data_IF_667101540382
#
_entry.id   IF_667101540382
#
_cell.length_a   1.000
_cell.length_b   1.000
_cell.length_c   1.000
_cell.angle_alpha   90.00
_cell.angle_beta   90.00
_cell.angle_gamma   90.00
#
_symmetry.space_group_name_H-M   'P 1'
#
loop_
_entity.id
_entity.type
_entity.pdbx_description
1 polymer ?
#
# COMPACT_ATOMS: atom_id res chain seq x y z
N UNK A 1 36.57 1.28 -8.73
CA UNK A 1 35.34 1.45 -8.03
C UNK A 1 35.05 0.31 -7.18
N UNK A 2 35.33 0.05 -5.78
CA UNK A 2 35.03 -1.27 -5.36
C UNK A 2 33.68 -0.93 -4.71
N UNK A 3 32.25 -1.78 -5.49
CA UNK A 3 31.24 -1.96 -5.10
C UNK A 3 31.02 -2.96 -3.58
N UNK A 4 31.57 -1.85 -2.93
CA UNK A 4 30.80 -2.51 -1.11
C UNK A 4 29.42 -3.07 -1.20
N UNK A 5 29.51 -4.44 -1.19
CA UNK A 5 28.63 -5.51 -0.91
C UNK A 5 27.84 -5.01 0.56
N UNK A 6 26.94 -4.13 0.68
CA UNK A 6 26.83 -4.55 2.28
C UNK A 6 25.85 -5.38 2.55
N UNK A 7 26.76 -6.37 3.63
CA UNK A 7 26.03 -7.44 3.83
C UNK A 7 24.82 -7.16 4.72
N UNK A 8 24.23 -8.24 3.94
CA UNK A 8 22.99 -8.08 4.59
C UNK A 8 22.57 -8.96 5.56
N UNK A 9 22.63 -8.38 6.75
CA UNK A 9 22.48 -8.72 7.94
C UNK A 9 20.92 -9.36 8.20
N UNK A 10 21.32 -10.65 8.29
CA UNK A 10 20.07 -11.66 8.15
C UNK A 10 18.71 -11.65 9.12
N UNK A 11 19.81 -11.66 10.67
CA UNK A 11 19.47 -11.38 11.80
C UNK A 11 18.49 -10.02 12.38
N UNK A 12 18.70 -8.60 11.39
CA UNK A 12 18.16 -7.72 11.22
C UNK A 12 17.02 -7.28 10.91
N UNK A 13 16.25 -6.77 11.51
CA UNK A 13 14.68 -6.34 11.17
C UNK A 13 14.83 -5.89 9.79
N UNK A 14 13.45 -6.32 9.38
CA UNK A 14 12.92 -5.72 7.90
C UNK A 14 11.39 -5.48 7.72
N UNK A 15 11.96 -3.96 7.17
CA UNK A 15 10.39 -4.06 6.71
C UNK A 15 9.90 -3.91 5.03
N UNK A 16 8.98 -4.39 4.59
CA UNK A 16 9.02 -4.25 2.93
C UNK A 16 7.79 -3.41 2.83
N UNK A 17 7.41 -2.50 1.99
CA UNK A 17 6.42 -1.68 1.44
C UNK A 17 5.73 -2.34 0.27
N UNK A 18 4.18 -2.52 0.43
CA UNK A 18 3.27 -2.11 -0.83
C UNK A 18 2.54 -1.19 -1.06
N UNK A 19 2.41 -1.17 -2.01
CA UNK A 19 1.50 -0.49 -2.55
C UNK A 19 0.25 -1.03 -3.22
N UNK A 20 -0.94 -0.94 -2.87
CA UNK A 20 -1.87 -2.26 -2.62
C UNK A 20 -3.16 -1.56 -3.60
N UNK A 21 -3.57 -1.75 -4.91
CA UNK A 21 -4.62 -0.91 -5.74
C UNK A 21 -5.95 -1.91 -5.83
N UNK A 22 -7.01 -1.81 -5.09
CA UNK A 22 -8.40 -2.61 -5.30
C UNK A 22 -8.68 -2.26 -6.68
N UNK A 23 -9.48 -2.71 -7.46
CA UNK A 23 -9.70 -2.91 -8.38
C UNK A 23 -11.31 -1.98 -8.25
N UNK A 24 -11.83 -1.31 -9.12
CA UNK A 24 -13.24 -0.71 -9.10
C UNK A 24 -14.30 -2.15 -9.51
N UNK A 25 -15.72 -2.29 -9.19
CA UNK A 25 -16.24 -3.04 -9.73
C UNK A 25 -16.42 -3.45 -10.96
N UNK A 26 -16.75 -4.59 -11.20
CA UNK A 26 -17.52 -4.97 -12.58
C UNK A 26 -18.62 -5.13 -12.61
N UNK A 27 -19.40 -4.68 -14.05
CA UNK A 27 -18.96 -3.67 -14.99
C UNK A 27 -18.46 -2.62 -15.13
N UNK A 28 -18.79 -2.03 -13.96
CA UNK A 28 -19.38 -0.71 -13.82
C UNK A 28 -18.29 -0.04 -14.30
N UNK A 29 -16.85 -0.36 -13.49
CA UNK A 29 -15.60 0.42 -13.62
C UNK A 29 -15.72 1.57 -12.96
N UNK A 30 -16.82 2.18 -11.97
CA UNK A 30 -16.81 3.73 -11.45
C UNK A 30 -16.74 3.42 -10.27
N UNK A 31 -16.05 3.60 -8.73
CA UNK A 31 -16.13 4.05 -8.11
C UNK A 31 -17.16 5.18 -7.52
N UNK A 32 -18.51 4.55 -7.38
CA UNK A 32 -19.85 5.43 -6.97
C UNK A 32 -20.68 5.17 -5.74
N UNK A 33 -21.11 5.85 -5.10
CA UNK A 33 -21.93 5.71 -3.56
C UNK A 33 -23.32 4.43 -4.41
N UNK A 34 -23.87 4.32 -3.57
CA UNK A 34 -25.31 3.15 -3.83
C UNK A 34 -26.28 3.92 -5.02
N UNK A 35 -26.32 5.45 -4.80
CA UNK A 35 -27.08 5.99 -5.23
C UNK A 35 -26.69 6.50 -7.00
N UNK A 36 -25.40 6.09 -6.90
CA UNK A 36 -24.66 6.45 -8.18
C UNK A 36 -23.76 7.86 -8.51
N UNK A 37 -23.96 8.17 -7.32
CA UNK A 37 -22.69 9.65 -7.54
C UNK A 37 -21.70 9.87 -6.91
N UNK A 38 -21.08 10.46 -7.53
CA UNK A 38 -19.53 10.83 -7.13
C UNK A 38 -19.39 11.34 -5.18
N UNK A 39 -18.54 10.23 -5.06
CA UNK A 39 -17.90 10.65 -3.84
C UNK A 39 -16.65 11.37 -3.22
N UNK A 40 -16.54 12.45 -2.68
CA UNK A 40 -15.31 13.03 -2.24
C UNK A 40 -15.17 12.41 -0.90
N UNK A 41 -13.95 11.98 -0.74
CA UNK A 41 -13.42 11.85 0.63
C UNK A 41 -12.71 12.75 1.94
N UNK A 42 -12.58 13.00 2.94
CA UNK A 42 -11.65 13.28 3.89
C UNK A 42 -11.01 12.27 4.37
N UNK A 43 -9.66 12.72 4.18
CA UNK A 43 -8.81 11.76 4.54
C UNK A 43 -8.11 11.47 5.88
N UNK A 44 -8.37 13.32 6.70
CA UNK A 44 -8.04 13.59 7.59
C UNK A 44 -9.28 12.25 8.43
N UNK A 45 -10.23 12.20 8.19
CA UNK A 45 -11.23 11.52 9.10
C UNK A 45 -11.01 10.07 8.82
N UNK A 46 -10.37 9.79 7.68
CA UNK A 46 -10.30 8.32 7.87
C UNK A 46 -9.74 7.67 8.89
N UNK A 47 -10.47 6.23 9.30
CA UNK A 47 -9.28 5.12 10.16
C UNK A 47 -9.00 4.53 9.73
N UNK A 48 -7.01 5.17 9.77
CA UNK A 48 -6.07 4.73 9.13
C UNK A 48 -6.13 3.03 10.43
N UNK A 49 -5.73 3.34 11.72
CA UNK A 49 -6.05 2.28 12.50
C UNK A 49 -6.51 1.42 12.86
N UNK A 50 -8.10 1.80 12.24
CA UNK A 50 -9.04 0.41 11.55
C UNK A 50 -8.32 -0.17 10.79
N UNK A 51 -7.91 -0.05 9.85
CA UNK A 51 -7.50 -0.38 8.66
C UNK A 51 -6.05 -1.91 8.96
N UNK A 52 -5.26 -1.17 9.29
CA UNK A 52 -4.42 -1.49 10.23
C UNK A 52 -4.73 -2.82 11.28
N UNK A 53 -5.90 -2.88 11.66
CA UNK A 53 -6.67 -3.82 12.43
C UNK A 53 -7.08 -4.66 11.75
N UNK A 54 -7.83 -4.56 10.42
CA UNK A 54 -8.24 -5.24 9.51
C UNK A 54 -7.24 -6.27 8.76
N UNK A 55 -6.26 -5.33 8.39
CA UNK A 55 -5.04 -6.13 7.58
C UNK A 55 -4.43 -6.72 8.66
N UNK A 56 -4.24 -6.80 9.77
CA UNK A 56 -3.46 -7.47 11.18
C UNK A 56 -4.36 -9.19 11.10
N UNK A 57 -5.87 -9.06 10.96
CA UNK A 57 -6.90 -10.08 11.18
C UNK A 57 -6.97 -10.74 10.08
N UNK A 58 -6.08 -10.26 9.10
CA UNK A 58 -6.31 -11.07 7.62
C UNK A 58 -4.92 -12.07 7.69
N UNK A 59 -3.63 -12.03 8.46
CA UNK A 59 -2.70 -12.56 8.34
C UNK A 59 -2.59 -13.07 9.55
N UNK A 60 -3.49 -13.09 10.87
CA UNK A 60 -3.53 -14.09 11.94
C UNK A 60 -3.87 -15.32 11.65
N UNK A 61 -3.34 -16.25 12.17
CA UNK A 61 -3.17 -17.90 12.25
C UNK A 61 -1.82 -17.70 11.05
N UNK A 62 -1.48 -17.20 10.19
CA UNK A 62 -1.09 -17.45 8.53
C UNK A 62 0.57 -17.16 8.62
N UNK A 63 0.86 -16.54 9.58
CA UNK A 63 2.79 -16.17 10.30
C UNK A 63 2.71 -15.71 11.58
N UNK A 64 3.82 -15.85 12.05
CA UNK A 64 4.13 -15.67 13.50
C UNK A 64 3.65 -14.39 13.74
N UNK A 65 3.67 -14.42 15.01
CA UNK A 65 2.73 -13.36 15.99
C UNK A 65 3.76 -12.11 15.81
N UNK A 66 5.45 -12.66 15.89
CA UNK A 66 6.40 -11.33 15.62
C UNK A 66 6.63 -10.89 14.38
N UNK A 67 5.71 -11.07 13.44
CA UNK A 67 6.07 -10.31 12.31
C UNK A 67 4.36 -9.86 12.35
N UNK A 68 5.02 -8.17 12.11
CA UNK A 68 3.88 -7.06 12.29
C UNK A 68 3.89 -6.27 11.35
N UNK A 69 2.73 -5.81 11.15
CA UNK A 69 1.78 -5.10 9.79
C UNK A 69 1.28 -3.58 10.34
N UNK A 70 1.67 -2.90 9.45
CA UNK A 70 1.60 -1.40 9.11
C UNK A 70 0.68 -1.13 8.04
N UNK A 71 -0.19 0.08 8.07
CA UNK A 71 -0.60 1.15 7.19
C UNK A 71 -0.11 2.09 7.39
N UNK A 72 0.24 2.76 5.91
CA UNK A 72 0.33 4.72 6.27
C UNK A 72 -1.30 5.31 6.77
N UNK A 73 -0.71 6.30 7.17
CA UNK A 73 -1.55 7.48 7.53
C UNK A 73 -2.11 7.95 6.64
N UNK A 74 -1.59 7.82 5.41
CA UNK A 74 -2.12 8.43 3.96
C UNK A 74 -2.13 7.52 2.52
N UNK A 75 -2.53 7.67 1.73
CA UNK A 75 -3.30 6.76 0.78
C UNK A 75 -3.17 7.71 -0.98
N UNK A 76 -2.90 6.24 -1.94
CA UNK A 76 -3.11 6.79 -3.59
C UNK A 76 -5.07 7.09 -3.37
N UNK A 77 -5.32 8.08 -3.85
CA UNK A 77 -6.34 8.32 -4.48
C UNK A 77 -6.29 7.94 -6.13
N UNK A 78 -7.78 7.39 -6.68
CA UNK A 78 -8.00 6.62 -7.75
C UNK A 78 -7.15 6.98 -9.07
N UNK A 79 -7.36 8.41 -8.99
CA UNK A 79 -6.29 9.71 -10.31
C UNK A 79 -5.52 9.01 -10.09
N UNK A 80 -4.37 9.23 -9.25
CA UNK A 80 -2.91 8.22 -8.77
C UNK A 80 -2.83 7.02 -9.31
N UNK A 81 -3.52 6.36 -8.74
CA UNK A 81 -3.88 5.10 -9.28
C UNK A 81 -4.14 4.69 -10.99
N UNK A 82 -4.76 5.69 -11.31
CA UNK A 82 -4.83 5.76 -13.36
C UNK A 82 -3.46 6.07 -13.31
N UNK A 83 -2.78 7.06 -13.08
CA UNK A 83 -1.21 7.18 -13.60
C UNK A 83 -0.19 6.41 -13.06
N UNK A 84 -0.41 5.49 -12.63
CA UNK A 84 0.01 4.80 -12.55
C UNK A 84 0.13 3.19 -13.72
N UNK A 85 -0.46 3.36 -14.48
CA UNK A 85 -0.94 2.21 -15.39
C UNK A 85 0.02 2.66 -16.62
N UNK A 86 0.85 1.65 -17.27
CA UNK A 86 1.71 2.27 -18.78
C UNK A 86 0.42 2.47 -19.89
N UNK A 87 -0.81 1.87 -19.73
CA UNK A 87 -1.20 2.21 -21.26
C UNK A 87 -2.62 3.18 -20.56
N UNK A 88 -2.44 4.15 -19.81
CA UNK A 88 -2.89 5.32 -19.36
C UNK A 88 -2.52 6.36 -20.40
N UNK A 89 -3.76 6.76 -21.23
CA UNK A 89 -4.12 7.10 -22.57
C UNK A 89 -2.98 8.87 -22.48
N UNK A 90 -1.33 9.08 -22.76
CA UNK A 90 -1.34 10.35 -22.99
C UNK A 90 -0.83 10.65 -21.40
N UNK A 91 1.37 10.15 -21.51
CA UNK A 91 1.43 11.56 -20.74
C UNK A 91 0.99 12.57 -20.37
N UNK A 92 0.35 12.82 -19.30
CA UNK A 92 0.43 13.99 -18.97
C UNK A 92 1.37 14.74 -18.33
N UNK A 93 1.80 15.27 -19.40
CA UNK A 93 3.22 16.55 -19.44
C UNK A 93 2.78 17.72 -17.81
N UNK A 94 3.97 16.93 -16.86
CA UNK A 94 4.46 18.06 -16.24
C UNK A 94 5.28 17.87 -14.58
N UNK A 95 4.06 16.74 -13.79
CA UNK A 95 4.66 15.89 -12.67
C UNK A 95 4.87 15.01 -12.81
N UNK A 96 6.24 14.24 -11.99
CA UNK A 96 6.57 13.08 -11.78
C UNK A 96 5.98 12.04 -11.70
N UNK A 97 5.73 10.98 -12.10
CA UNK A 97 5.14 10.06 -12.07
C UNK A 97 4.83 9.63 -10.29
N UNK A 98 3.63 9.06 -10.26
CA UNK A 98 3.24 9.23 -8.91
C UNK A 98 4.08 7.81 -7.85
N UNK A 99 4.08 6.82 -8.36
CA UNK A 99 4.66 6.08 -8.27
C UNK A 99 6.55 6.44 -7.77
N UNK A 100 7.33 6.92 -8.95
CA UNK A 100 8.63 7.76 -8.12
C UNK A 100 8.71 8.43 -7.14
N UNK A 101 7.58 9.14 -7.00
CA UNK A 101 7.46 10.60 -5.73
C UNK A 101 7.07 9.38 -4.87
N UNK A 102 6.52 8.40 -4.90
CA UNK A 102 5.81 7.96 -4.09
C UNK A 102 7.24 6.54 -3.00
N UNK A 103 7.83 5.88 -4.03
CA UNK A 103 8.95 5.08 -3.76
C UNK A 103 9.89 6.67 -3.36
N UNK A 104 10.28 8.04 -3.74
CA UNK A 104 11.07 8.73 -2.94
C UNK A 104 10.66 9.09 -1.44
N UNK A 105 9.43 8.98 -1.32
CA UNK A 105 8.80 9.11 -0.05
C UNK A 105 9.29 7.73 1.24
N UNK A 106 8.54 6.63 0.38
CA UNK A 106 8.88 5.24 0.79
C UNK A 106 10.48 5.08 1.69
N UNK A 107 11.29 5.55 0.73
CA UNK A 107 13.16 5.37 0.71
C UNK A 107 13.50 6.76 1.70
N UNK A 108 12.56 7.27 2.52
CA UNK A 108 12.93 8.24 3.49
C UNK A 108 12.13 7.57 4.82
N UNK A 109 11.65 6.50 4.80
CA UNK A 109 11.18 5.55 5.73
C UNK A 109 12.05 5.64 6.96
N UNK A 110 12.33 5.12 8.17
CA UNK A 110 13.19 4.42 8.98
C UNK A 110 11.88 3.76 9.89
N UNK A 111 12.61 2.59 10.68
CA UNK A 111 11.97 1.85 11.25
C UNK A 111 11.29 2.40 12.42
N UNK A 112 11.58 3.78 12.67
CA UNK A 112 10.84 4.51 13.98
C UNK A 112 9.82 4.75 13.44
N UNK A 113 9.27 4.94 12.40
CA UNK A 113 8.03 6.04 11.67
C UNK A 113 6.99 4.61 11.27
N UNK A 114 7.42 3.29 12.30
CA UNK A 114 6.32 2.28 11.96
C UNK A 114 5.95 1.66 13.34
N UNK A 115 4.91 2.52 13.84
CA UNK A 115 4.35 2.30 15.47
C UNK A 115 3.06 2.43 15.48
N UNK A 116 2.55 1.07 16.51
CA UNK A 116 0.98 1.82 16.72
C UNK A 116 0.20 0.85 15.62
N UNK A 117 0.63 0.23 14.95
CA UNK A 117 0.03 -0.21 13.40
C UNK A 117 -0.08 0.71 12.58
N UNK A 118 1.07 1.99 12.53
CA UNK A 118 0.93 3.08 11.69
C UNK A 118 2.17 3.67 11.25
N UNK A 119 2.32 3.47 9.97
CA UNK A 119 3.71 4.25 8.88
C UNK A 119 3.18 5.86 8.92
N UNK A 120 4.12 6.67 9.61
CA UNK A 120 3.74 7.89 9.31
C UNK A 120 4.77 8.29 7.83
N UNK A 121 4.16 7.94 6.99
CA UNK A 121 4.02 8.76 5.61
C UNK A 121 3.78 10.07 5.23
N UNK A 122 2.39 10.48 5.60
CA UNK A 122 2.01 11.51 5.29
C UNK A 122 3.05 12.95 5.61
N UNK A 123 3.67 13.10 6.64
CA UNK A 123 5.17 14.18 6.65
C UNK A 123 6.16 14.00 5.61
N UNK A 124 6.29 13.12 4.52
CA UNK A 124 7.02 12.79 3.48
C UNK A 124 5.85 13.41 2.74
N UNK A 125 5.01 13.65 2.35
CA UNK A 125 3.47 13.76 1.62
C UNK A 125 3.96 14.45 0.15
N UNK A 126 4.38 15.87 0.76
CA UNK A 126 4.17 17.52 0.06
C UNK A 126 4.12 17.31 -1.28
N UNK A 127 4.78 16.46 -1.90
CA UNK A 127 4.87 16.45 -3.94
C UNK A 127 4.61 14.96 -4.30
N UNK A 128 4.00 13.57 -3.66
CA UNK A 128 3.41 12.47 -3.79
C UNK A 128 2.05 12.55 -4.81
N UNK A 129 1.40 13.21 -4.08
CA UNK A 129 0.03 13.49 -4.83
C UNK A 129 -0.59 14.10 -6.20
N UNK A 130 -1.17 13.43 -7.18
CA UNK A 130 -1.71 14.35 -8.12
C UNK A 130 -2.36 15.84 -7.39
N UNK A 131 -3.66 14.76 -7.42
CA UNK A 131 -4.61 15.75 -6.66
C UNK A 131 -4.20 16.53 -5.33
N UNK A 132 -4.03 17.93 -5.56
CA UNK A 132 -3.64 18.59 -4.25
C UNK A 132 -5.23 19.31 -3.66
N UNK A 133 -5.29 19.01 -2.15
CA UNK A 133 -6.32 19.24 -1.86
C UNK A 133 -7.30 21.07 -2.95
N UNK A 134 -8.13 20.55 -3.27
CA UNK A 134 -9.52 21.49 -3.11
C UNK A 134 -10.55 20.98 -1.66
N UNK A 135 -10.48 22.08 -0.96
CA UNK A 135 -11.02 21.92 0.57
C UNK A 135 -10.83 20.39 1.38
N UNK A 136 -9.90 19.86 1.14
CA UNK A 136 -9.71 19.09 2.09
C UNK A 136 -9.88 17.49 1.30
N UNK A 137 -10.77 17.58 0.37
CA UNK A 137 -11.42 16.18 -0.13
C UNK A 137 -10.55 16.05 -1.55
N UNK A 138 -10.84 14.40 -1.49
CA UNK A 138 -10.15 13.65 -2.44
C UNK A 138 -11.04 12.52 -3.15
N UNK A 139 -11.09 12.28 -4.27
CA UNK A 139 -11.89 10.89 -5.07
C UNK A 139 -11.70 9.62 -3.83
N UNK A 140 -12.30 8.78 -3.90
CA UNK A 140 -12.34 7.45 -2.93
C UNK A 140 -10.74 7.27 -3.24
N UNK A 141 -10.52 6.09 -2.14
CA UNK A 141 -9.18 5.69 -2.15
C UNK A 141 -9.00 4.83 -3.53
N UNK A 142 -7.67 4.97 -4.34
CA UNK A 142 -7.07 3.84 -5.57
C UNK A 142 -6.39 3.33 -4.81
N UNK A 143 -5.60 3.25 -3.81
CA UNK A 143 -4.76 2.26 -3.38
C UNK A 143 -4.10 2.99 -2.09
N UNK A 144 -4.27 1.47 -1.11
CA UNK A 144 -3.49 1.49 0.27
C UNK A 144 -1.91 1.16 0.35
N UNK A 145 -1.27 1.92 1.16
CA UNK A 145 -0.16 1.88 1.36
C UNK A 145 0.33 0.79 2.38
N UNK A 146 0.19 -0.61 2.24
CA UNK A 146 0.75 -1.84 3.55
C UNK A 146 2.47 -2.00 3.33
N UNK A 147 2.89 -1.91 4.95
CA UNK A 147 4.46 -2.58 5.32
C UNK A 147 3.97 -3.83 6.31
N UNK A 148 4.91 -4.68 5.74
CA UNK A 148 5.25 -5.62 6.73
C UNK A 148 6.54 -5.51 7.12
N UNK A 149 6.65 -5.41 8.62
CA UNK A 149 7.81 -5.67 9.10
C UNK A 149 8.52 -7.12 10.11
N UNK A 150 9.32 -7.84 8.96
CA UNK A 150 9.84 -9.04 9.98
C UNK A 150 10.84 -8.68 11.08
N UNK A 151 10.73 -9.42 12.06
CA UNK A 151 11.48 -9.26 13.23
C UNK A 151 13.35 -9.75 12.31
N UNK A 152 12.97 -10.98 11.76
CA UNK A 152 14.79 -10.46 11.08
C UNK A 152 14.13 -10.74 9.54
N UNK A 153 15.43 -10.78 8.71
CA UNK A 153 15.52 -10.76 6.81
C UNK A 153 15.02 -12.16 6.56
N UNK A 154 15.71 -13.26 7.60
CA UNK A 154 15.41 -14.86 6.81
C UNK A 154 13.83 -15.19 7.22
N UNK A 155 13.01 -14.50 7.98
CA UNK A 155 11.23 -14.56 7.91
C UNK A 155 11.14 -14.11 6.53
N UNK A 156 11.52 -13.62 5.91
CA UNK A 156 10.93 -12.82 4.40
C UNK A 156 10.80 -14.39 3.12
N UNK A 157 11.97 -15.29 3.06
CA UNK A 157 11.52 -16.25 2.69
C UNK A 157 10.54 -17.36 2.81
N UNK A 158 10.50 -17.15 4.37
CA UNK A 158 9.25 -17.98 4.72
C UNK A 158 8.26 -18.05 4.61
N UNK A 159 8.02 -16.23 4.93
CA UNK A 159 6.13 -16.02 5.13
C UNK A 159 5.81 -15.02 4.71
N UNK A 160 6.98 -14.34 3.24
CA UNK A 160 6.28 -12.71 2.60
C UNK A 160 5.16 -13.50 1.55
N UNK A 161 4.73 -14.87 0.91
CA UNK A 161 3.97 -15.09 0.35
C UNK A 161 2.62 -15.37 0.70
N UNK A 162 2.92 -16.25 1.77
CA UNK A 162 1.49 -16.36 3.11
C UNK A 162 1.17 -14.73 3.20
N UNK A 163 1.90 -14.13 3.71
CA UNK A 163 1.12 -12.35 3.74
C UNK A 163 0.51 -11.73 2.60
N UNK A 164 1.25 -11.77 1.52
CA UNK A 164 1.06 -11.24 0.38
C UNK A 164 -0.21 -11.92 -0.20
N UNK A 165 -0.46 -13.47 -0.50
CA UNK A 165 -1.64 -14.29 -0.36
C UNK A 165 -2.72 -13.98 0.53
N UNK A 166 -2.92 -14.09 2.23
CA UNK A 166 -3.63 -14.03 2.78
C UNK A 166 -4.39 -12.23 2.91
N UNK A 167 -3.60 -11.43 2.24
CA UNK A 167 -4.09 -9.80 2.01
C UNK A 167 -4.27 -9.46 0.62
N UNK A 168 -3.66 -9.95 -0.27
CA UNK A 168 -4.04 -9.68 -1.87
C UNK A 168 -4.06 -11.10 -2.70
N UNK A 169 -4.34 -11.79 -1.99
CA UNK A 169 -4.77 -13.06 -3.02
C UNK A 169 -3.75 -13.74 -4.11
N UNK A 170 -2.46 -12.85 -3.76
CA UNK A 170 -1.45 -13.17 -4.74
C UNK A 170 -0.54 -14.46 -4.72
N UNK A 171 -0.16 -15.08 -6.03
CA UNK A 171 0.88 -15.80 -6.11
C UNK A 171 2.25 -15.08 -6.52
N UNK A 172 3.09 -15.07 -5.42
CA UNK A 172 4.50 -14.42 -5.89
C UNK A 172 4.93 -14.92 -7.07
N UNK A 173 4.96 -13.71 -8.10
CA UNK A 173 6.04 -14.42 -9.72
C UNK A 173 7.21 -14.10 -9.55
N UNK A 174 7.81 -15.45 -9.33
CA UNK A 174 9.39 -15.40 -9.82
C UNK A 174 9.70 -14.12 -10.95
N UNK A 175 11.17 -13.51 -9.97
CA UNK A 175 11.53 -12.25 -10.49
C UNK A 175 11.54 -11.00 -10.14
N UNK A 176 11.15 -11.15 -8.55
CA UNK A 176 11.65 -10.29 -7.46
C UNK A 176 11.02 -8.93 -7.27
N UNK A 177 9.91 -8.45 -7.19
CA UNK A 177 9.16 -7.76 -6.74
C UNK A 177 8.42 -6.84 -7.73
N UNK A 178 7.83 -7.14 -8.31
CA UNK A 178 6.48 -7.00 -9.28
C UNK A 178 5.29 -7.80 -9.15
N UNK A 179 3.99 -7.12 -7.73
CA UNK A 179 3.00 -7.76 -7.75
C UNK A 179 1.71 -7.76 -8.54
N UNK A 180 1.17 -8.67 -8.99
CA UNK A 180 0.59 -9.16 -9.79
C UNK A 180 -1.21 -8.88 -9.61
N UNK A 181 -2.04 -9.50 -9.91
CA UNK A 181 -3.61 -9.26 -9.98
C UNK A 181 -3.84 -10.59 -9.04
N UNK A 182 -4.37 -10.54 -7.94
CA UNK A 182 -4.98 -11.28 -7.48
C UNK A 182 -6.75 -11.17 -6.70
N UNK A 183 -7.07 -11.60 -5.77
CA UNK A 183 -8.52 -11.69 -4.94
C UNK A 183 -8.03 -10.74 -3.51
N UNK A 184 -8.28 -9.50 -3.28
CA UNK A 184 -8.21 -8.94 -1.93
C UNK A 184 -9.16 -9.42 -0.65
N UNK A 185 -8.32 -9.53 0.34
CA UNK A 185 -8.72 -10.14 1.55
C UNK A 185 -10.43 -9.57 1.71
N UNK A 186 -11.28 -10.70 2.51
CA UNK A 186 -12.68 -9.74 2.61
C UNK A 186 -12.75 -8.72 3.52
N UNK A 187 -11.63 -8.94 4.68
CA UNK A 187 -11.89 -7.56 5.78
C UNK A 187 -11.01 -6.22 4.81
N UNK A 188 -10.70 -6.22 4.08
CA UNK A 188 -9.57 -5.26 3.33
C UNK A 188 -11.31 -4.58 2.84
N UNK A 189 -11.50 -5.02 1.68
CA UNK A 189 -12.66 -5.39 1.28
C UNK A 189 -13.70 -4.20 2.25
N UNK A 190 -14.35 -5.11 2.53
CA UNK A 190 -15.48 -4.29 3.77
C UNK A 190 -14.84 -3.11 4.56
N UNK A 191 -13.47 -3.20 4.80
CA UNK A 191 -13.40 -1.70 5.05
C UNK A 191 -13.61 -0.96 4.26
N UNK A 192 -12.93 -1.15 2.96
CA UNK A 192 -13.29 -0.29 2.15
C UNK A 192 -14.42 0.34 1.89
N UNK A 193 -15.28 -0.27 1.42
CA UNK A 193 -16.29 -0.10 1.23
C UNK A 193 -17.35 0.61 2.56
N UNK A 194 -16.87 0.54 3.94
CA UNK A 194 -17.65 1.14 5.06
C UNK A 194 -16.95 2.25 5.30
N UNK A 195 -15.67 2.23 4.87
CA UNK A 195 -14.98 3.57 5.34
C UNK A 195 -15.32 4.76 4.06
N UNK A 196 -15.45 4.34 2.70
CA UNK A 196 -15.68 5.06 1.71
C UNK A 196 -17.29 5.33 1.45
N UNK A 197 -18.00 4.18 1.76
CA UNK A 197 -19.19 3.97 1.25
C UNK A 197 -19.41 3.93 -0.26
N UNK A 198 -18.74 3.38 -1.04
CA UNK A 198 -18.70 2.94 -2.40
C UNK A 198 -18.41 1.23 -2.48
N UNK A 199 -18.98 1.14 -3.84
CA UNK A 199 -18.42 -0.38 -3.98
C UNK A 199 -17.53 -0.71 -4.41
N UNK A 200 -16.21 -1.93 -3.87
CA UNK A 200 -15.05 -2.00 -4.38
C UNK A 200 -15.14 -3.31 -5.46
N UNK A 201 -14.35 -3.69 -6.10
CA UNK A 201 -14.28 -4.54 -6.82
C UNK A 201 -13.12 -5.92 -6.07
N UNK A 202 -13.61 -6.85 -5.98
CA UNK A 202 -13.23 -8.45 -5.05
C UNK A 202 -11.20 -8.22 -6.19
N UNK A 203 -10.95 -7.97 -6.84
CA UNK A 203 -10.00 -7.97 -7.36
C UNK A 203 -8.97 -6.72 -6.92
N UNK A 204 -7.33 -7.17 -7.13
CA UNK A 204 -6.94 -5.87 -6.69
C UNK A 204 -5.26 -6.22 -7.38
N UNK A 205 -4.22 -4.97 -7.46
CA UNK A 205 -3.12 -4.95 -8.15
C UNK A 205 -2.53 -5.16 -6.73
N UNK A 206 -1.03 -5.58 -6.79
CA UNK A 206 -0.26 -4.64 -5.60
C UNK A 206 1.20 -4.30 -6.23
N UNK A 207 1.78 -3.66 -5.32
CA UNK A 207 3.61 -3.37 -6.22
C UNK A 207 4.44 -3.38 -4.67
N UNK A 208 5.09 -3.67 -4.90
CA UNK A 208 6.10 -3.73 -4.24
C UNK A 208 7.30 -2.86 -4.22
N UNK A 209 7.44 -1.46 -3.42
CA UNK A 209 7.71 -0.17 -3.56
C UNK A 209 9.15 0.21 -2.70
N UNK A 210 9.60 -0.63 -2.09
CA UNK A 210 10.81 -0.55 -1.28
C UNK A 210 10.64 -1.57 0.00
N UNK A 211 12.15 -1.19 0.41
CA UNK A 211 12.33 -1.78 1.97
C UNK A 211 12.86 -0.88 2.69
N UNK A 212 12.38 -1.27 4.16
CA UNK A 212 13.19 0.21 5.19
C UNK A 212 14.31 -0.91 6.49
N UNK A 213 15.25 -0.67 6.29
CA UNK A 213 16.22 -1.40 7.21
C UNK A 213 16.60 -0.90 7.93
N UNK A 214 17.05 -1.08 9.22
CA UNK A 214 17.77 -0.36 10.37
C UNK A 214 18.97 0.46 10.01
N UNK A 215 19.21 1.48 10.45
CA UNK A 215 19.94 2.27 10.35
C UNK A 215 21.07 1.72 10.69
N UNK A 216 22.80 1.37 9.44
CA UNK A 216 24.03 1.13 10.53
C UNK A 216 24.12 2.15 11.65
N UNK A 217 24.74 1.77 13.06
CA UNK A 217 25.22 2.53 14.23
C UNK A 217 26.53 2.90 13.24
#
# INVERSE_FOLDING_TARGET
>A
MVMTMIAVNRNAPIAYHFLFAPHSPEPEGVLVDAAGMPVLTDYQAVDWKALAISARSAIDGVVPKGIQLFVADDAADVFEVLNLCPWSVSSHVGRGDFYSRFKTAVAKLEMADMRSGITSLSQYADDYHVNVPSAGRRPPLGGIIITVKFPNASHVGDYLHNVTHALFGQIRRDNGLALGVGDMSPALLSWLENQFGVAYGRRCESYFVGTTRPRPH
#
